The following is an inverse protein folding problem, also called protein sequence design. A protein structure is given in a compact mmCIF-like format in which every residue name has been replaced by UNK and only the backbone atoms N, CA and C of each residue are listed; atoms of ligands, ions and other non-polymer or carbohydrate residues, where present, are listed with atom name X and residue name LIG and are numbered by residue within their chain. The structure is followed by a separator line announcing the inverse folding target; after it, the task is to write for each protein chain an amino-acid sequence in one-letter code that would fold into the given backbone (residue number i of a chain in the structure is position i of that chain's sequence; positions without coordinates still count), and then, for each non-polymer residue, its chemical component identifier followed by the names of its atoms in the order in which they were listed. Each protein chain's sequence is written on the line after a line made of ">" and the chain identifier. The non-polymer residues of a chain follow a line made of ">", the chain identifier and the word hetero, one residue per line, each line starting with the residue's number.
data_IF_234363001557
#
_entry.id   IF_234363001557
#
_cell.length_a   1.000
_cell.length_b   1.000
_cell.length_c   1.000
_cell.angle_alpha   90.00
_cell.angle_beta   90.00
_cell.angle_gamma   90.00
#
_symmetry.space_group_name_H-M   'P 1'
#
loop_
_entity.id
_entity.type
_entity.pdbx_description
1 polymer ?
#
# COMPACT_ATOMS: atom_id res chain seq x y z
N UNK A 1 23.41 12.30 -4.73
CA UNK A 1 22.24 12.78 -4.42
C UNK A 1 21.56 11.50 -4.33
N UNK A 2 20.47 12.10 -3.02
CA UNK A 2 19.56 10.71 -2.67
C UNK A 2 18.08 11.52 -3.15
N UNK A 3 17.16 10.69 -3.69
CA UNK A 3 15.92 11.08 -4.11
C UNK A 3 14.93 10.40 -3.02
N UNK A 4 14.27 11.28 -2.56
CA UNK A 4 12.62 10.12 -1.62
C UNK A 4 11.62 10.96 -2.61
N UNK A 5 10.33 9.95 -2.52
CA UNK A 5 9.59 9.76 -3.23
C UNK A 5 8.29 9.69 -2.47
N UNK A 6 7.09 10.29 -2.31
CA UNK A 6 6.28 9.63 -1.17
C UNK A 6 5.76 8.38 -1.72
N UNK A 7 5.02 7.32 -0.88
CA UNK A 7 4.66 5.76 -1.05
C UNK A 7 3.83 5.69 -1.80
N UNK A 8 2.36 6.76 -1.53
CA UNK A 8 1.08 6.73 -1.52
C UNK A 8 0.87 7.16 -2.99
N UNK A 9 0.52 6.67 -3.74
CA UNK A 9 0.23 6.71 -5.42
C UNK A 9 -0.90 6.02 -5.34
N UNK A 10 -1.42 4.81 -5.26
CA UNK A 10 -1.84 3.07 -5.21
C UNK A 10 -3.18 3.50 -5.94
N UNK A 11 -4.46 4.66 -5.81
CA UNK A 11 -5.49 5.21 -5.92
C UNK A 11 -5.65 5.25 -7.41
N UNK A 12 -4.38 6.55 -7.40
CA UNK A 12 -4.15 6.80 -9.22
C UNK A 12 -3.99 5.69 -10.62
N UNK A 13 -3.49 4.71 -9.82
CA UNK A 13 -3.29 3.34 -10.77
C UNK A 13 -4.15 2.57 -11.43
N UNK A 14 -5.59 2.63 -10.58
CA UNK A 14 -6.64 1.52 -11.11
C UNK A 14 -7.85 1.93 -11.75
N UNK A 15 -7.60 2.39 -12.61
CA UNK A 15 -8.69 3.71 -13.25
C UNK A 15 -9.16 2.80 -14.23
N UNK A 16 -8.82 1.60 -15.17
CA UNK A 16 -8.97 0.33 -15.81
C UNK A 16 -8.24 -1.04 -15.81
N UNK A 17 -9.24 -2.33 -16.08
CA UNK A 17 -8.37 -3.06 -16.15
C UNK A 17 -7.11 -3.45 -17.00
N UNK A 18 -7.06 -2.34 -17.91
CA UNK A 18 -5.82 -2.29 -18.74
C UNK A 18 -4.59 -1.61 -18.23
N UNK A 19 -5.34 -0.63 -17.83
CA UNK A 19 -4.15 0.69 -16.87
C UNK A 19 -3.51 -0.33 -15.45
N UNK A 20 -4.64 -1.20 -14.59
CA UNK A 20 -4.21 -1.61 -13.71
C UNK A 20 -3.34 -3.03 -13.68
N UNK A 21 -3.19 -3.77 -14.83
CA UNK A 21 -2.99 -4.78 -15.81
C UNK A 21 -0.97 -4.47 -16.19
N UNK A 22 -1.06 -3.07 -16.79
CA UNK A 22 0.08 -2.17 -16.73
C UNK A 22 1.30 -1.59 -15.57
N UNK A 23 0.21 -1.53 -14.87
CA UNK A 23 0.30 -1.15 -13.67
C UNK A 23 0.77 -1.81 -12.35
N UNK A 24 0.59 -3.14 -12.50
CA UNK A 24 0.32 -4.26 -11.10
C UNK A 24 1.31 -4.20 -9.97
N UNK A 25 2.53 -4.21 -10.64
CA UNK A 25 3.57 -4.16 -10.10
C UNK A 25 4.20 -2.65 -9.07
N UNK A 26 3.34 -1.54 -9.91
CA UNK A 26 3.74 -0.83 -8.81
C UNK A 26 2.60 -0.79 -7.84
N UNK A 27 1.47 -1.23 -8.18
CA UNK A 27 0.70 -1.41 -7.04
C UNK A 27 0.83 -2.28 -6.05
N UNK A 28 1.54 -3.46 -6.54
CA UNK A 28 1.89 -4.58 -5.32
C UNK A 28 3.22 -3.75 -4.72
N UNK A 29 4.33 -3.08 -4.98
CA UNK A 29 5.01 -2.14 -4.66
C UNK A 29 4.64 -1.18 -3.85
N UNK A 30 3.82 -0.29 -4.38
CA UNK A 30 2.79 0.50 -3.08
C UNK A 30 1.76 -0.18 -1.97
N UNK A 31 1.54 -1.21 -1.93
CA UNK A 31 0.91 -2.13 -1.09
C UNK A 31 2.03 -1.93 -0.03
N UNK A 32 3.19 -2.78 -0.60
CA UNK A 32 4.49 -3.35 0.51
C UNK A 32 5.18 -2.36 1.07
N UNK A 33 5.22 -1.15 0.58
CA UNK A 33 6.10 -0.63 0.64
C UNK A 33 4.97 0.11 1.98
N UNK A 34 3.50 0.76 1.88
CA UNK A 34 2.58 1.12 2.63
C UNK A 34 2.53 -0.13 4.63
N UNK A 35 2.53 -1.37 3.92
CA UNK A 35 2.15 -2.36 4.70
C UNK A 35 3.58 -2.31 5.72
N UNK A 36 5.08 -2.03 5.28
CA UNK A 36 6.12 -2.53 6.22
C UNK A 36 6.07 -1.46 6.52
N UNK A 37 5.01 -0.23 6.51
CA UNK A 37 5.68 1.46 7.21
C UNK A 37 6.72 1.85 6.22
N UNK A 38 7.50 1.64 4.97
CA UNK A 38 8.52 1.66 4.75
C UNK A 38 8.34 3.36 4.41
N UNK A 39 9.70 4.18 4.88
CA UNK A 39 9.70 5.76 4.63
C UNK A 39 9.83 6.06 3.69
N UNK A 40 11.11 5.38 2.92
CA UNK A 40 12.11 5.91 1.65
C UNK A 40 11.77 4.75 0.71
N UNK A 41 12.05 5.32 0.11
CA UNK A 41 13.03 3.73 -1.23
C UNK A 41 14.49 4.26 -1.31
N UNK A 42 14.86 3.16 -1.57
CA UNK A 42 16.34 3.78 -1.76
C UNK A 42 17.59 3.76 -3.04
N UNK A 43 17.82 4.61 -3.31
CA UNK A 43 18.57 4.87 -4.36
C UNK A 43 19.74 5.34 -4.35
N UNK A 44 21.22 4.61 -4.32
CA UNK A 44 22.67 5.48 -4.67
C UNK A 44 23.06 5.07 -5.66
N UNK A 45 23.40 6.00 -7.07
CA UNK A 45 24.24 6.07 -8.64
C UNK A 45 22.86 4.70 -9.39
N UNK A 46 22.97 3.49 -9.46
CA UNK A 46 22.97 2.87 -10.42
C UNK A 46 22.10 1.62 -9.23
N UNK A 47 22.37 1.92 -7.77
CA UNK A 47 22.21 0.30 -7.02
C UNK A 47 20.80 1.02 -6.58
N UNK A 48 19.55 0.62 -6.78
CA UNK A 48 18.49 0.75 -6.19
C UNK A 48 17.62 -0.71 -5.60
N UNK A 49 17.02 0.17 -4.42
CA UNK A 49 15.77 -1.54 -3.85
C UNK A 49 14.82 -0.62 -3.54
N UNK A 50 13.52 -1.51 -3.53
CA UNK A 50 12.22 -0.60 -3.18
C UNK A 50 12.17 -0.11 -1.75
N UNK A 51 12.73 -0.76 -0.68
CA UNK A 51 12.39 -0.22 0.43
C UNK A 51 14.00 -0.62 1.18
N UNK A 52 14.01 0.05 2.19
CA UNK A 52 14.68 -0.11 3.57
C UNK A 52 14.42 0.18 4.81
N UNK A 53 14.35 -0.88 5.71
CA UNK A 53 13.64 -0.92 7.13
C UNK A 53 14.75 -0.63 8.16
N UNK A 54 14.24 -0.42 9.41
CA UNK A 54 15.37 -0.30 10.48
C UNK A 54 16.14 0.29 10.52
N UNK A 55 16.15 1.76 10.03
CA UNK A 55 17.81 2.38 9.66
C UNK A 55 18.52 1.75 8.62
N UNK A 56 18.55 0.64 8.05
CA UNK A 56 19.86 0.59 7.09
C UNK A 56 19.59 -1.08 6.94
N UNK A 57 18.68 -1.93 7.86
CA UNK A 57 19.04 -3.39 8.72
C UNK A 57 18.76 -4.45 7.51
N UNK A 58 17.27 -4.06 6.95
CA UNK A 58 16.69 -5.00 5.96
C UNK A 58 16.58 -3.89 4.58
N UNK A 59 17.11 -5.12 3.92
CA UNK A 59 16.96 -4.70 2.07
C UNK A 59 15.59 -5.37 1.68
N UNK A 60 14.57 -4.74 0.90
CA UNK A 60 13.18 -5.05 0.56
C UNK A 60 13.37 -4.85 -1.03
N UNK A 61 12.93 -6.23 -1.71
CA UNK A 61 12.78 -5.99 -3.00
C UNK A 61 11.19 -6.50 -3.61
N UNK A 62 10.47 -5.77 -4.28
CA UNK A 62 9.20 -6.49 -4.60
C UNK A 62 8.84 -6.60 -5.85
N UNK A 63 8.47 -7.79 -6.14
CA UNK A 63 8.24 -8.41 -7.62
C UNK A 63 7.32 -9.44 -7.54
N UNK A 64 6.73 -9.73 -9.04
CA UNK A 64 5.55 -10.28 -9.06
C UNK A 64 5.73 -11.81 -8.73
N UNK A 65 6.75 -12.58 -8.95
CA UNK A 65 7.22 -13.56 -8.73
C UNK A 65 8.65 -13.76 -8.27
N UNK A 66 9.42 -14.31 -7.52
CA UNK A 66 10.67 -14.39 -7.43
C UNK A 66 11.54 -15.40 -8.17
N UNK A 67 12.68 -15.25 -9.32
CA UNK A 67 13.65 -16.37 -9.60
C UNK A 67 15.05 -15.94 -9.02
N UNK A 68 16.32 -17.27 -9.08
CA UNK A 68 17.10 -16.85 -8.29
C UNK A 68 17.92 -15.71 -8.97
N UNK A 69 17.66 -15.15 -10.05
CA UNK A 69 18.70 -14.06 -10.31
C UNK A 69 18.15 -12.98 -9.96
N UNK A 70 17.24 -12.76 -9.60
CA UNK A 70 16.33 -11.88 -8.24
C UNK A 70 16.97 -12.12 -7.05
N UNK A 71 16.94 -12.88 -6.18
CA UNK A 71 17.92 -13.64 -5.33
C UNK A 71 19.35 -12.85 -5.05
N UNK A 72 19.84 -13.14 -6.76
CA UNK A 72 20.99 -12.88 -6.56
C UNK A 72 22.08 -11.52 -6.57
N UNK A 73 20.51 -10.96 -7.38
CA UNK A 73 20.90 -9.72 -7.67
C UNK A 73 20.55 -8.80 -5.84
N UNK A 74 19.77 -9.07 -5.49
CA UNK A 74 19.40 -8.37 -3.96
C UNK A 74 20.47 -8.95 -2.81
N UNK A 75 21.11 -10.00 -2.98
CA UNK A 75 21.86 -10.42 -1.82
C UNK A 75 23.34 -9.35 -2.51
N UNK A 76 23.48 -9.79 -3.63
CA UNK A 76 25.02 -8.64 -3.95
C UNK A 76 24.27 -6.86 -3.55
N UNK A 77 23.27 -6.66 -3.61
CA UNK A 77 23.15 -5.34 -3.40
C UNK A 77 22.76 -5.00 -2.00
N UNK A 78 22.49 -5.40 -1.31
CA UNK A 78 22.09 -5.85 0.14
C UNK A 78 23.79 -5.52 0.64
N UNK A 79 24.15 -6.59 0.54
CA UNK A 79 25.80 -6.42 0.75
C UNK A 79 26.18 -5.40 0.95
N UNK A 80 26.48 -4.75 -0.46
CA UNK A 80 26.94 -3.27 -0.99
C UNK A 80 26.90 -2.17 0.16
N UNK A 81 25.34 -2.09 0.24
CA UNK A 81 24.69 -1.18 1.30
C UNK A 81 24.81 -1.33 2.65
N UNK A 82 25.20 -2.59 3.07
CA UNK A 82 25.54 -2.84 4.13
C UNK A 82 24.58 -3.58 5.51
N UNK A 83 23.21 -4.01 4.59
CA UNK A 83 21.94 -4.14 5.05
C UNK A 83 21.80 -6.20 5.43
N UNK A 84 22.06 -6.08 6.62
CA UNK A 84 22.10 -7.42 7.71
C UNK A 84 21.28 -8.46 7.07
N UNK A 85 19.95 -7.94 6.96
CA UNK A 85 18.49 -8.74 6.29
C UNK A 85 18.33 -8.60 4.97
N UNK A 86 17.64 -9.77 4.41
CA UNK A 86 17.30 -9.23 2.58
C UNK A 86 15.82 -10.07 2.41
N UNK A 87 14.79 -9.30 2.40
CA UNK A 87 13.37 -9.51 1.71
C UNK A 87 13.31 -9.32 0.14
N UNK A 88 12.65 -10.39 -0.41
CA UNK A 88 11.59 -10.14 -1.77
C UNK A 88 10.46 -10.38 -1.21
N UNK A 89 9.72 -9.62 -1.40
CA UNK A 89 8.31 -10.01 -0.80
C UNK A 89 7.64 -9.97 -2.90
N UNK A 90 7.01 -10.93 -2.86
CA UNK A 90 6.61 -11.66 -3.92
C UNK A 90 4.74 -11.69 -3.56
N UNK A 91 4.09 -11.82 -4.91
CA UNK A 91 2.80 -12.04 -5.00
C UNK A 91 2.16 -13.10 -4.24
N UNK A 92 2.91 -14.56 -3.99
CA UNK A 92 2.57 -15.68 -3.37
C UNK A 92 3.65 -16.74 -3.23
N UNK A 93 4.91 -16.53 -3.52
CA UNK A 93 6.41 -16.67 -3.25
C UNK A 93 6.69 -17.27 -2.47
N UNK A 94 6.81 -18.51 -1.41
CA UNK A 94 7.81 -18.46 -0.09
C UNK A 94 8.53 -19.48 -0.18
N UNK A 95 9.82 -18.90 0.09
CA UNK A 95 10.96 -19.94 -0.05
C UNK A 95 12.27 -18.89 1.21
N UNK A 96 13.73 -19.35 1.16
CA UNK A 96 14.57 -18.61 1.53
C UNK A 96 15.70 -19.32 0.92
N UNK A 97 16.64 -18.57 0.20
CA UNK A 97 17.78 -18.95 -0.63
C UNK A 97 19.09 -17.55 -0.26
N UNK A 98 19.94 -18.31 -0.58
CA UNK A 98 21.25 -17.18 -0.05
C UNK A 98 21.28 -16.00 0.98
N UNK A 99 20.69 -16.45 1.90
CA UNK A 99 20.28 -15.71 2.91
C UNK A 99 19.12 -14.00 2.55
N UNK A 100 18.52 -14.82 1.66
CA UNK A 100 17.35 -13.97 1.31
C UNK A 100 16.15 -14.40 1.40
N UNK A 101 15.13 -13.95 2.60
CA UNK A 101 13.84 -14.53 2.15
C UNK A 101 12.82 -14.10 1.78
N UNK A 102 12.06 -14.54 0.54
CA UNK A 102 11.08 -14.55 -0.03
C UNK A 102 9.66 -14.94 0.81
N UNK A 103 8.98 -13.92 0.81
CA UNK A 103 7.81 -13.86 1.32
C UNK A 103 6.54 -13.62 0.51
N UNK A 104 5.67 -13.87 0.46
CA UNK A 104 4.25 -13.44 0.11
C UNK A 104 3.81 -12.45 0.80
N UNK A 105 3.45 -11.68 -0.11
CA UNK A 105 2.41 -10.03 0.07
C UNK A 105 1.82 -10.30 1.46
N UNK A 106 0.83 -11.11 1.16
CA UNK A 106 -0.49 -11.56 2.39
C UNK A 106 0.17 -11.43 3.28
N UNK A 107 1.43 -12.13 3.81
CA UNK A 107 2.01 -12.29 4.68
C UNK A 107 2.70 -11.53 5.70
N UNK A 108 2.53 -10.10 4.92
CA UNK A 108 2.82 -8.73 5.56
C UNK A 108 1.52 -8.08 6.73
N UNK A 109 0.49 -8.78 6.26
CA UNK A 109 -0.75 -8.19 7.07
C UNK A 109 -0.73 -9.13 8.52
N UNK A 110 0.13 -10.21 8.46
CA UNK A 110 -0.35 -11.50 9.77
C UNK A 110 1.36 -11.36 10.70
N UNK A 111 2.18 -10.06 10.23
CA UNK A 111 3.29 -10.28 11.17
C UNK A 111 3.21 -8.35 11.59
N UNK A 112 2.49 -8.07 10.74
CA UNK A 112 2.08 -6.09 11.56
C UNK A 112 1.05 -6.41 13.02
N UNK A 113 1.52 -6.49 13.91
CA UNK A 113 0.22 -6.31 15.05
C UNK A 113 -0.51 -5.40 14.48
N UNK A 114 -1.42 -5.50 14.55
CA UNK A 114 -2.77 -5.05 14.55
C UNK A 114 -3.42 -4.00 15.58
N UNK A 115 -2.11 -3.19 16.10
CA UNK A 115 -2.65 -2.75 17.23
C UNK A 115 -2.68 -1.51 17.59
N UNK A 116 -3.87 -0.73 17.61
CA UNK A 116 -3.80 1.17 17.47
C UNK A 116 -4.37 1.82 16.34
N UNK A 117 -5.42 1.44 15.37
CA UNK A 117 -6.24 1.86 14.63
C UNK A 117 -7.59 1.32 15.70
N UNK A 118 -7.99 2.09 16.91
CA UNK A 118 -9.02 2.70 17.24
C UNK A 118 -10.00 3.36 15.80
N UNK A 119 -10.77 2.70 14.86
CA UNK A 119 -11.59 3.21 14.09
C UNK A 119 -12.78 3.40 15.25
N UNK A 120 -12.54 4.72 15.43
CA UNK A 120 -14.16 5.04 16.23
C UNK A 120 -15.08 5.65 14.88
N UNK A 121 -16.24 4.52 15.03
CA UNK A 121 -16.90 4.50 14.01
C UNK A 121 -17.65 5.72 14.03
N UNK A 122 -17.80 6.77 12.73
CA UNK A 122 -18.47 7.69 12.40
C UNK A 122 -19.59 6.83 12.59
N UNK A 123 -20.75 7.52 13.23
CA UNK A 123 -22.31 7.25 12.96
C UNK A 123 -22.23 7.97 12.30
N UNK A 124 -22.86 7.27 11.15
CA UNK A 124 -24.26 8.13 10.68
C UNK A 124 -24.43 9.05 10.85
N UNK A 125 -24.72 10.37 11.15
CA UNK A 125 -25.76 11.56 11.27
C UNK A 125 -27.07 11.30 10.59
N UNK A 126 -28.08 10.70 10.47
CA UNK A 126 -29.01 10.82 10.00
C UNK A 126 -29.76 11.74 10.16
N UNK A 127 -29.65 12.23 8.96
CA UNK A 127 -30.54 13.84 9.16
C UNK A 127 -31.96 13.07 8.76
N UNK A 128 -32.40 13.71 9.83
CA UNK A 128 -34.41 13.38 9.74
C UNK A 128 -34.72 14.45 8.96
N UNK A 129 -35.04 14.00 7.55
CA UNK A 129 -36.18 15.06 6.80
C UNK A 129 -37.34 15.73 7.57
N UNK A 130 -37.57 17.12 7.70
CA UNK A 130 -38.31 17.59 8.33
C UNK A 130 -39.79 17.51 7.49
N UNK A 131 -40.90 16.59 8.29
CA UNK A 131 -42.28 17.28 7.92
C UNK A 131 -42.47 18.24 6.87
N UNK A 132 -43.26 18.17 5.84
CA UNK A 132 -43.23 19.17 4.72
C UNK A 132 -45.14 19.18 5.27
N UNK A 133 -45.41 20.43 5.92
CA UNK A 133 -46.69 20.46 6.00
C UNK A 133 -47.41 21.33 5.29
N UNK A 134 -48.30 20.23 4.66
CA UNK A 134 -49.35 20.72 3.72
C UNK A 134 -50.38 21.67 4.35
N UNK A 135 -50.35 22.94 4.52
CA UNK A 135 -51.56 23.65 4.26
C UNK A 135 -50.90 24.94 3.56
N UNK A 136 -51.99 25.05 2.62
CA UNK A 136 -52.41 25.84 2.00
C UNK A 136 -53.91 25.40 1.43
N UNK A 137 -54.83 26.05 2.15
CA UNK A 137 -55.63 27.29 2.05
C UNK A 137 -56.08 27.49 0.19
N UNK A 138 -56.86 26.97 -0.08
CA UNK A 138 -58.07 27.96 -1.11
C UNK A 138 -59.55 27.49 -0.55
N UNK A 139 -59.65 28.96 -1.10
CA UNK A 139 -60.74 29.02 -0.45
C UNK A 139 -62.27 29.42 0.08
N UNK A 140 -62.48 30.44 0.65
CA UNK A 140 -63.25 31.17 1.58
C UNK A 140 -64.55 31.58 0.39
N UNK A 141 -65.89 30.53 0.01
CA UNK A 141 -66.79 31.19 -0.59
C UNK A 141 -67.59 32.11 0.41
N UNK A 142 -67.84 33.08 -0.35
CA UNK A 142 -68.83 34.62 0.42
C UNK A 142 -69.86 35.06 -0.60
N UNK A 143 -70.83 35.11 -0.55
CA UNK A 143 -72.06 35.51 -1.45
C UNK A 143 -72.83 34.43 -2.15
N UNK A 144 -73.92 34.59 -1.41
CA UNK A 144 -74.92 35.55 -1.18
C UNK A 144 -75.49 36.16 -2.64
#
# INVERSE_FOLDING_TARGET
>A
MRRYYPATTSLIRAVSRQAFQRESGGVLETYVINALGATHYYRQGRVEVDAILGGGDVAVEVKSGADERDVDKLARVATRIGSRKRMIVSLSDRFSRKGVEVVPAYALEWETPVSSMQIEAVKPSVATSSETTVREMRGRRHGK
#
